data_IF_430332685947
#
_entry.id   IF_430332685947
#
_cell.length_a   1.000
_cell.length_b   1.000
_cell.length_c   1.000
_cell.angle_alpha   90.00
_cell.angle_beta   90.00
_cell.angle_gamma   90.00
#
_symmetry.space_group_name_H-M   'P 1'
#
loop_
_entity.id
_entity.type
_entity.pdbx_description
1 polymer ?
#
# COMPACT_ATOMS: atom_id res chain seq x y z
N UNK A 1 26.49 -2.22 2.88
CA UNK A 1 25.88 -1.78 1.62
C UNK A 1 24.31 -2.92 0.96
N UNK A 2 23.22 -2.67 1.69
CA UNK A 2 22.12 -3.56 0.79
C UNK A 2 21.19 -3.09 1.68
N UNK A 3 20.44 -1.91 1.08
CA UNK A 3 19.43 -1.59 1.87
C UNK A 3 17.90 -1.97 0.96
N UNK A 4 17.43 -2.40 1.45
CA UNK A 4 15.67 -2.96 1.09
C UNK A 4 16.16 -4.10 0.26
N UNK A 5 15.89 -5.47 0.97
CA UNK A 5 15.79 -6.57 0.86
C UNK A 5 14.43 -6.57 0.92
N UNK A 6 13.58 -7.05 -0.52
CA UNK A 6 11.92 -6.33 -0.42
C UNK A 6 11.61 -8.44 -0.04
N UNK A 7 11.33 -8.56 1.29
CA UNK A 7 10.73 -9.67 2.06
C UNK A 7 10.18 -10.30 0.78
N UNK A 8 10.19 -11.80 0.25
CA UNK A 8 9.03 -12.58 -0.17
C UNK A 8 7.95 -12.30 -0.39
N UNK A 9 7.35 -12.44 -1.54
CA UNK A 9 5.53 -11.90 -1.27
C UNK A 9 4.72 -12.82 -0.54
N UNK A 10 5.36 -14.19 -0.13
CA UNK A 10 4.53 -15.01 0.44
C UNK A 10 4.92 -14.49 2.25
N UNK A 11 5.72 -13.81 2.74
CA UNK A 11 6.18 -13.45 3.91
C UNK A 11 5.32 -11.90 4.38
N UNK A 12 4.82 -11.53 3.12
CA UNK A 12 3.91 -10.18 3.09
C UNK A 12 2.98 -10.56 3.90
N UNK A 13 2.50 -11.29 3.70
CA UNK A 13 0.91 -11.94 3.24
C UNK A 13 -0.36 -11.15 2.94
N UNK A 14 0.29 -9.91 1.40
CA UNK A 14 -0.26 -8.47 0.71
C UNK A 14 0.79 -8.07 -0.24
N UNK A 15 -0.12 -7.24 -0.42
CA UNK A 15 0.74 -5.85 -1.43
C UNK A 15 1.19 -5.04 -0.37
N UNK A 16 2.71 -5.15 -0.29
CA UNK A 16 3.39 -3.86 0.21
C UNK A 16 3.44 -2.56 -0.07
N UNK A 17 3.47 -1.69 0.42
CA UNK A 17 3.64 0.07 0.48
C UNK A 17 5.01 0.07 -0.01
N UNK A 18 5.36 0.69 -1.14
CA UNK A 18 6.35 1.17 -1.90
C UNK A 18 7.43 2.34 -1.21
N UNK A 19 6.36 3.19 -1.21
CA UNK A 19 6.67 4.49 -0.59
C UNK A 19 5.81 5.07 0.05
N UNK A 20 6.59 5.81 1.02
CA UNK A 20 6.21 6.94 2.48
C UNK A 20 6.22 6.01 3.31
N UNK A 21 5.43 7.14 4.49
CA UNK A 21 5.08 6.64 6.38
C UNK A 21 5.47 5.59 6.38
N UNK A 22 4.76 4.65 5.45
CA UNK A 22 4.16 3.00 6.04
C UNK A 22 4.97 2.18 4.46
N UNK A 23 5.99 2.88 4.03
CA UNK A 23 6.51 1.45 3.27
C UNK A 23 7.47 0.85 4.07
N UNK A 24 7.29 -0.45 3.23
CA UNK A 24 7.35 -1.96 4.02
C UNK A 24 6.68 -2.85 4.49
N UNK A 25 4.92 -2.09 4.69
CA UNK A 25 4.19 -2.79 5.42
C UNK A 25 3.31 -2.88 4.36
N UNK A 26 2.35 -3.85 5.07
CA UNK A 26 1.13 -4.51 3.98
C UNK A 26 0.05 -2.78 3.90
N UNK A 27 -0.45 -3.03 2.29
CA UNK A 27 -1.79 -2.31 2.20
C UNK A 27 -2.64 -2.62 3.10
N UNK A 28 -3.83 -1.07 3.65
CA UNK A 28 -4.91 -1.97 4.24
C UNK A 28 -5.83 -2.75 3.51
N UNK A 29 -6.44 -3.66 4.07
CA UNK A 29 -7.51 -4.49 3.53
C UNK A 29 -8.81 -3.94 3.88
N UNK A 30 -10.06 -3.97 2.89
CA UNK A 30 -10.92 -3.24 2.89
C UNK A 30 -12.04 -4.63 4.00
N UNK A 31 -13.20 -4.06 3.94
CA UNK A 31 -13.89 -4.92 4.56
C UNK A 31 -15.02 -6.12 3.78
N UNK A 32 -14.67 -5.92 2.45
CA UNK A 32 -14.72 -6.99 1.44
C UNK A 32 -13.91 -7.78 1.16
N UNK A 33 -12.40 -7.65 2.05
CA UNK A 33 -11.58 -8.40 1.32
C UNK A 33 -10.43 -7.96 0.32
N UNK A 34 -10.71 -7.27 -0.17
CA UNK A 34 -9.96 -6.09 -1.55
C UNK A 34 -8.80 -5.53 -0.93
N UNK A 35 -7.56 -5.41 -1.53
CA UNK A 35 -6.82 -4.44 -1.10
C UNK A 35 -7.16 -3.15 -1.29
N UNK A 36 -6.89 -1.81 -0.44
CA UNK A 36 -6.84 -0.37 -1.09
C UNK A 36 -6.08 -0.74 -1.87
N UNK A 37 -6.67 0.07 -3.59
CA UNK A 37 -6.36 0.47 -4.44
C UNK A 37 -5.38 2.02 -4.38
N UNK A 38 -4.18 2.17 -4.63
CA UNK A 38 -3.19 3.41 -4.63
C UNK A 38 -4.12 4.45 -4.68
N UNK A 39 -4.50 5.64 -3.96
CA UNK A 39 -5.24 6.91 -4.23
C UNK A 39 -4.84 7.23 -5.85
N UNK A 40 -3.34 7.23 -5.84
CA UNK A 40 -3.58 8.03 -7.75
C UNK A 40 -4.05 7.25 -8.71
N UNK A 41 -4.43 5.87 -8.25
CA UNK A 41 -4.76 4.86 -9.58
C UNK A 41 -6.42 5.11 -9.44
N UNK A 42 -7.09 5.77 -8.72
CA UNK A 42 -8.76 5.72 -8.62
C UNK A 42 -9.26 6.58 -8.68
N UNK A 43 -8.19 7.40 -9.84
CA UNK A 43 -8.55 8.76 -11.14
C UNK A 43 -9.72 9.77 -9.83
N UNK A 44 -9.65 9.72 -9.06
CA UNK A 44 -10.71 10.67 -8.35
C UNK A 44 -9.72 11.54 -7.09
N UNK A 45 -9.29 12.89 -7.12
CA UNK A 45 -8.37 13.62 -6.56
C UNK A 45 -9.31 13.72 -4.65
N UNK A 46 -8.63 13.55 -3.81
CA UNK A 46 -9.05 13.98 -2.46
C UNK A 46 -10.56 15.32 -2.95
N UNK A 47 -11.78 14.83 -2.40
CA UNK A 47 -12.28 16.37 -2.13
C UNK A 47 -11.75 16.62 -1.12
N UNK A 48 -11.60 18.24 -1.42
CA UNK A 48 -10.70 19.12 -0.30
C UNK A 48 -12.18 19.60 0.43
N UNK A 49 -11.69 19.58 2.04
CA UNK A 49 -12.66 19.85 2.74
C UNK A 49 -12.70 21.21 3.22
N UNK A 50 -13.44 22.37 2.71
CA UNK A 50 -13.49 23.67 3.35
C UNK A 50 -13.69 24.03 4.66
#
# INVERSE_FOLDING_TARGET
MSIFGSKSPKDTHGPVVKTGPTAGQNRSRNKDGAWRAKRSDAGQPRKKKD
#
